data_IF_514210869609
#
_entry.id   IF_514210869609
#
_cell.length_a   1.000
_cell.length_b   1.000
_cell.length_c   1.000
_cell.angle_alpha   90.00
_cell.angle_beta   90.00
_cell.angle_gamma   90.00
#
_symmetry.space_group_name_H-M   'P 1'
#
loop_
_entity.id
_entity.type
_entity.pdbx_description
1 polymer ?
#
# COMPACT_ATOMS: atom_id res chain seq x y z
N UNK A 1 9.22 20.85 7.30
CA UNK A 1 7.83 20.07 6.81
C UNK A 1 6.57 20.79 6.94
N UNK A 2 6.40 21.34 5.55
CA UNK A 2 4.78 21.75 5.40
C UNK A 2 4.01 20.69 5.42
N UNK A 3 2.95 21.26 6.44
CA UNK A 3 1.36 20.42 6.29
C UNK A 3 0.76 20.79 4.82
N UNK A 4 0.03 20.35 4.21
CA UNK A 4 -0.67 20.77 3.41
C UNK A 4 -1.91 20.58 3.72
N UNK A 5 -2.86 20.97 3.25
CA UNK A 5 -4.43 20.81 3.60
C UNK A 5 -4.80 19.50 3.05
N UNK A 6 -4.09 18.95 2.01
CA UNK A 6 -4.08 17.52 1.64
C UNK A 6 -3.67 16.67 2.59
N UNK A 7 -2.74 17.38 3.45
CA UNK A 7 -2.61 16.38 4.44
C UNK A 7 -3.52 16.06 5.54
N UNK A 8 -3.77 17.41 6.09
CA UNK A 8 -4.64 17.49 7.07
C UNK A 8 -6.14 16.62 6.86
N UNK A 9 -6.94 16.81 5.42
CA UNK A 9 -7.65 15.94 5.06
C UNK A 9 -7.42 14.87 4.57
N UNK A 10 -6.28 14.20 4.63
CA UNK A 10 -6.11 12.50 4.83
C UNK A 10 -5.89 12.25 6.52
N UNK A 11 -5.45 12.68 7.18
CA UNK A 11 -5.26 12.42 8.86
C UNK A 11 -6.76 12.70 9.27
N UNK A 12 -7.87 13.42 8.56
CA UNK A 12 -8.95 13.52 9.29
C UNK A 12 -10.05 12.15 8.57
N UNK A 13 -9.52 11.91 7.07
CA UNK A 13 -9.89 10.73 6.90
C UNK A 13 -9.50 9.32 7.28
N UNK A 14 -8.56 9.16 7.76
CA UNK A 14 -7.92 8.27 8.24
C UNK A 14 -8.10 8.47 9.76
N UNK A 15 -8.43 9.43 11.08
CA UNK A 15 -9.09 9.07 11.99
C UNK A 15 -10.64 8.82 11.81
N UNK A 16 -11.49 9.18 10.77
CA UNK A 16 -12.95 8.67 10.32
C UNK A 16 -12.92 7.01 9.93
N UNK A 17 -12.10 6.54 9.68
CA UNK A 17 -12.06 5.03 9.76
C UNK A 17 -12.88 4.19 11.23
N UNK A 18 -12.20 4.60 12.16
CA UNK A 18 -12.51 3.87 13.00
C UNK A 18 -12.80 4.99 14.55
N UNK A 19 -13.87 5.31 14.49
CA UNK A 19 -14.40 6.21 15.12
C UNK A 19 -14.53 6.08 16.71
N UNK A 20 -14.96 4.63 17.01
CA UNK A 20 -14.77 4.03 18.37
C UNK A 20 -13.44 3.83 18.70
N UNK A 21 -12.46 3.47 18.02
CA UNK A 21 -10.88 4.16 18.29
C UNK A 21 -10.18 5.33 18.08
N UNK A 22 -10.70 6.22 17.78
CA UNK A 22 -10.07 7.22 16.91
C UNK A 22 -8.87 7.78 17.35
N UNK A 23 -8.69 7.82 18.58
CA UNK A 23 -7.14 7.78 19.28
C UNK A 23 -6.06 6.99 18.61
N UNK A 24 -6.05 5.61 18.38
CA UNK A 24 -5.23 4.78 17.88
C UNK A 24 -5.28 5.04 16.37
N UNK A 25 -6.41 5.74 15.48
CA UNK A 25 -6.38 6.27 14.36
C UNK A 25 -5.89 7.78 14.25
N UNK A 26 -5.82 8.44 15.25
CA UNK A 26 -5.58 9.80 15.06
C UNK A 26 -3.36 9.60 15.43
N UNK A 27 -3.38 8.59 16.07
CA UNK A 27 -1.93 8.49 16.27
C UNK A 27 -1.42 7.65 14.90
N UNK A 28 -1.55 6.53 14.40
CA UNK A 28 -1.54 5.76 13.02
C UNK A 28 -1.34 7.60 11.87
N UNK A 29 -2.87 7.76 11.69
CA UNK A 29 -2.82 9.06 11.21
C UNK A 29 -1.72 10.04 10.97
N UNK A 30 -0.87 10.59 11.84
CA UNK A 30 -0.06 11.41 11.86
C UNK A 30 1.11 10.60 11.82
N UNK A 31 1.33 9.68 11.79
CA UNK A 31 2.29 8.76 10.65
C UNK A 31 2.09 8.66 9.31
N UNK A 32 1.15 8.56 9.29
CA UNK A 32 0.77 8.39 7.59
C UNK A 32 1.28 9.55 6.79
N UNK A 33 1.21 10.68 7.81
CA UNK A 33 0.97 12.17 7.17
C UNK A 33 2.04 13.07 6.95
N UNK A 34 2.96 12.73 8.44
CA UNK A 34 4.28 13.55 8.62
C UNK A 34 5.05 12.87 9.25
N UNK A 35 4.92 11.98 10.23
CA UNK A 35 6.11 11.04 11.55
C UNK A 35 7.15 10.14 10.64
N UNK A 36 6.21 9.77 9.53
CA UNK A 36 7.50 9.00 8.38
C UNK A 36 7.85 9.62 7.43
N UNK A 37 7.40 11.34 7.01
CA UNK A 37 8.18 12.04 6.65
C UNK A 37 9.42 12.84 7.42
N UNK A 38 9.04 12.54 8.55
CA UNK A 38 10.11 13.04 9.29
C UNK A 38 11.31 12.12 8.99
N UNK A 39 11.58 11.32 8.06
CA UNK A 39 12.83 10.58 8.33
C UNK A 39 14.67 11.27 8.14
N UNK A 40 14.48 12.10 7.46
CA UNK A 40 15.45 12.68 7.63
C UNK A 40 16.04 14.10 8.96
N UNK A 41 15.15 14.29 9.87
CA UNK A 41 14.73 15.00 11.21
C UNK A 41 15.87 13.90 12.26
N UNK A 42 16.12 15.20 12.90
CA UNK A 42 16.98 14.61 14.35
C UNK A 42 15.99 13.39 15.03
N UNK A 43 16.24 12.29 15.43
CA UNK A 43 15.12 11.24 16.48
C UNK A 43 14.78 12.33 17.07
N UNK A 44 15.37 13.42 17.97
CA UNK A 44 14.89 13.81 18.89
C UNK A 44 13.85 14.36 18.87
N UNK A 45 13.59 15.40 17.60
CA UNK A 45 12.36 16.11 16.81
C UNK A 45 11.48 15.21 16.97
N UNK A 46 11.58 14.19 16.02
CA UNK A 46 10.70 13.16 15.85
C UNK A 46 9.69 12.59 17.27
N UNK A 47 11.42 12.34 18.33
CA UNK A 47 10.46 11.81 19.48
C UNK A 47 9.63 12.97 20.18
N UNK A 48 9.87 14.11 19.76
CA UNK A 48 9.13 15.10 20.77
C UNK A 48 7.90 15.40 20.26
N UNK A 49 7.78 15.55 18.98
CA UNK A 49 6.66 15.54 18.10
C UNK A 49 5.82 14.06 18.63
N UNK A 50 6.37 13.42 18.63
CA UNK A 50 5.25 12.03 18.97
C UNK A 50 5.07 11.95 20.43
N UNK A 51 5.83 12.19 21.56
CA UNK A 51 5.61 12.48 22.88
C UNK A 51 4.66 13.95 22.61
N UNK A 52 4.33 14.91 21.91
CA UNK A 52 3.55 15.83 21.99
C UNK A 52 1.72 15.59 21.98
N UNK A 53 2.28 14.67 20.66
CA UNK A 53 0.53 14.26 20.26
C UNK A 53 -0.15 13.21 21.32
N UNK A 54 0.82 12.53 21.51
CA UNK A 54 0.22 11.41 22.89
C UNK A 54 0.41 11.82 23.74
N UNK A 55 0.93 13.13 24.29
CA UNK A 55 0.18 14.10 25.95
C UNK A 55 -0.83 14.50 25.29
N UNK A 56 -1.59 14.87 24.04
CA UNK A 56 -3.08 15.71 23.67
C UNK A 56 -3.76 14.82 23.83
N UNK A 57 -3.63 13.28 23.72
CA UNK A 57 -4.39 12.11 23.89
C UNK A 57 -4.99 11.53 25.68
N UNK A 58 -3.74 11.78 26.69
CA UNK A 58 -3.45 11.65 27.63
C UNK A 58 -3.56 10.38 27.94
N UNK A 59 -2.79 9.09 27.26
CA UNK A 59 -3.06 7.42 27.06
C UNK A 59 -1.52 7.35 26.82
N UNK A 60 -1.43 6.26 27.25
CA UNK A 60 -0.20 5.87 26.38
C UNK A 60 0.03 5.30 25.23
N UNK A 61 1.40 5.28 24.16
CA UNK A 61 1.58 5.22 22.53
C UNK A 61 1.03 3.46 22.65
N UNK A 62 0.16 3.51 21.04
CA UNK A 62 -0.41 2.20 20.69
C UNK A 62 0.46 1.40 19.66
N UNK A 63 1.50 1.36 19.30
CA UNK A 63 2.35 1.31 18.44
C UNK A 63 3.02 -0.19 18.05
N UNK A 64 3.06 -1.00 19.34
CA UNK A 64 3.50 -2.50 19.76
C UNK A 64 2.00 -3.37 18.96
N UNK A 65 2.55 -3.38 17.11
CA UNK A 65 1.17 -4.40 17.32
C UNK A 65 1.88 -5.57 15.97
N UNK A 66 1.48 -6.52 15.66
CA UNK A 66 1.69 -7.64 15.30
C UNK A 66 0.67 -8.13 14.00
N UNK A 67 1.58 -8.82 12.98
CA UNK A 67 0.59 -8.96 11.75
C UNK A 67 -0.08 -10.16 11.96
N UNK A 68 -1.81 -10.12 12.17
CA UNK A 68 -2.73 -11.44 12.21
C UNK A 68 -3.34 -11.77 10.59
N UNK A 69 -3.02 -12.97 10.24
CA UNK A 69 -3.87 -13.79 9.01
C UNK A 69 -5.18 -14.18 9.88
N UNK A 70 -6.43 -13.50 9.27
CA UNK A 70 -7.57 -14.12 9.30
C UNK A 70 -7.91 -15.15 8.43
N UNK A 71 -9.40 -15.20 8.59
CA UNK A 71 -9.58 -16.24 7.20
C UNK A 71 -9.95 -15.02 5.61
N UNK A 72 -10.76 -14.09 6.05
CA UNK A 72 -10.43 -13.11 4.74
C UNK A 72 -9.88 -11.61 5.04
N UNK A 73 -9.17 -11.73 6.50
CA UNK A 73 -9.01 -10.73 6.34
C UNK A 73 -7.47 -10.53 6.94
N UNK A 74 -6.12 -10.06 6.48
CA UNK A 74 -5.06 -9.80 7.28
C UNK A 74 -5.74 -8.50 7.25
N UNK A 75 -5.46 -8.09 9.02
CA UNK A 75 -4.99 -7.88 10.28
C UNK A 75 -3.95 -7.10 11.00
N UNK A 76 -3.57 -5.76 11.42
CA UNK A 76 -2.78 -5.24 11.78
C UNK A 76 -2.89 -3.92 12.77
N UNK A 77 -3.11 -4.43 13.97
CA UNK A 77 -3.79 -3.43 14.88
C UNK A 77 -4.95 -3.33 14.69
N UNK A 78 -5.68 -2.48 14.20
CA UNK A 78 -7.44 -1.89 14.78
C UNK A 78 -7.37 -1.81 13.15
N UNK A 79 -6.37 -2.23 12.23
CA UNK A 79 -6.54 -2.00 10.51
C UNK A 79 -6.75 -3.54 10.13
N UNK A 80 -7.36 -3.54 8.69
CA UNK A 80 -7.75 -4.75 8.29
C UNK A 80 -7.67 -4.50 6.62
N UNK A 81 -7.11 -5.54 5.67
CA UNK A 81 -7.22 -5.36 4.58
C UNK A 81 -7.91 -6.53 4.45
N UNK A 82 -8.80 -6.87 3.39
CA UNK A 82 -9.15 -7.65 2.35
C UNK A 82 -8.48 -8.99 2.29
N UNK A 83 -8.62 -10.25 2.14
CA UNK A 83 -7.87 -11.47 1.23
C UNK A 83 -8.44 -11.56 -0.19
N UNK A 84 -7.72 -11.85 -0.70
CA UNK A 84 -8.14 -12.11 -2.37
C UNK A 84 -8.44 -13.10 -2.06
N UNK A 85 -8.66 -14.43 -3.45
CA UNK A 85 -8.81 -15.98 -3.79
C UNK A 85 -7.63 -16.44 -4.09
N UNK A 86 -6.54 -15.37 -4.71
CA UNK A 86 -5.47 -16.16 -5.78
C UNK A 86 -4.62 -16.84 -5.10
N UNK A 87 -4.63 -17.93 -5.51
CA UNK A 87 -3.84 -19.10 -4.77
C UNK A 87 -2.47 -18.79 -5.35
N UNK A 88 -0.96 -19.06 -4.89
CA UNK A 88 -0.18 -19.24 -5.58
C UNK A 88 0.43 -20.84 -5.28
N UNK A 89 0.77 -21.58 -6.11
CA UNK A 89 1.74 -22.56 -6.44
C UNK A 89 2.48 -22.85 -5.69
N UNK A 90 3.30 -21.46 -5.98
CA UNK A 90 4.89 -21.27 -5.34
C UNK A 90 5.29 -21.28 -4.29
N UNK A 91 5.99 -21.27 -3.25
CA UNK A 91 6.62 -21.32 -1.85
C UNK A 91 7.53 -20.25 -2.09
N UNK A 92 7.20 -19.27 -2.61
CA UNK A 92 8.09 -18.32 -1.67
C UNK A 92 8.09 -17.78 -0.30
N UNK A 93 8.94 -18.57 0.29
CA UNK A 93 9.04 -17.95 1.65
C UNK A 93 9.54 -16.14 2.03
N UNK A 94 8.61 -15.30 2.73
CA UNK A 94 9.22 -13.69 2.84
C UNK A 94 9.36 -13.97 4.48
N UNK A 95 10.20 -13.35 4.70
CA UNK A 95 10.25 -12.98 6.63
C UNK A 95 9.79 -12.06 6.77
N UNK A 96 8.51 -11.38 7.58
CA UNK A 96 7.90 -10.35 8.32
C UNK A 96 8.32 -10.20 9.14
N UNK A 97 9.58 -10.95 9.78
CA UNK A 97 9.67 -11.06 11.59
C UNK A 97 11.05 -9.90 11.40
N UNK A 98 11.96 -9.51 10.79
CA UNK A 98 12.59 -8.65 10.62
C UNK A 98 11.99 -7.39 10.79
N UNK A 99 12.66 -6.48 12.46
CA UNK A 99 11.98 -5.72 12.54
C UNK A 99 12.18 -4.05 11.69
N UNK A 100 13.02 -4.23 11.10
CA UNK A 100 12.75 -3.00 9.58
C UNK A 100 11.82 -3.77 8.90
N UNK A 101 11.44 -4.89 8.10
CA UNK A 101 10.64 -5.09 7.47
C UNK A 101 9.58 -5.07 8.10
N UNK A 102 9.16 -5.38 9.52
CA UNK A 102 7.91 -5.64 10.14
C UNK A 102 7.12 -3.97 9.85
N UNK A 103 8.25 -2.97 10.14
CA UNK A 103 7.76 -1.55 10.60
C UNK A 103 7.30 -1.15 9.04
N UNK A 104 7.92 -1.37 8.26
CA UNK A 104 7.75 -0.92 6.75
C UNK A 104 6.27 -1.97 6.34
N UNK A 105 5.54 -3.47 6.34
CA UNK A 105 4.68 -3.91 6.64
C UNK A 105 3.96 -2.78 7.16
N UNK A 106 4.17 -2.48 8.75
CA UNK A 106 3.09 -1.39 9.09
C UNK A 106 2.76 -0.08 7.75
N UNK A 107 3.59 0.35 8.17
CA UNK A 107 3.87 1.65 6.91
C UNK A 107 2.66 1.60 5.97
N UNK A 108 3.00 0.57 5.01
CA UNK A 108 2.14 0.13 4.01
C UNK A 108 0.64 -0.25 4.46
N UNK A 109 0.63 -1.32 5.14
CA UNK A 109 -0.86 -1.61 5.71
C UNK A 109 -1.84 -0.28 6.05
N UNK A 110 -1.07 0.39 6.80
CA UNK A 110 -1.43 1.92 7.31
C UNK A 110 -2.36 2.87 5.87
N UNK A 111 -1.21 2.87 4.75
CA UNK A 111 -1.39 3.93 4.14
C UNK A 111 -2.40 2.90 3.02
N UNK A 112 -2.42 1.87 3.01
CA UNK A 112 -4.03 1.24 2.38
C UNK A 112 -4.91 1.32 2.87
N UNK A 113 -5.09 1.93 4.24
CA UNK A 113 -6.31 1.95 4.60
C UNK A 113 -7.20 3.44 3.32
N UNK A 114 -6.22 4.18 2.84
CA UNK A 114 -6.80 5.32 1.98
C UNK A 114 -7.32 4.75 1.26
N UNK A 115 -8.06 3.99 0.68
CA UNK A 115 -8.12 3.00 -0.58
C UNK A 115 -8.44 4.13 -1.90
N UNK A 116 -9.00 5.97 -1.33
CA UNK A 116 -9.04 6.19 -3.05
C UNK A 116 -7.91 7.07 -3.08
N UNK A 117 -6.49 6.79 -2.61
CA UNK A 117 -5.03 7.49 -3.44
C UNK A 117 -4.44 6.26 -3.85
N UNK A 118 -3.33 6.32 -4.77
CA UNK A 118 -2.08 5.50 -4.55
C UNK A 118 -1.19 5.73 -3.95
N UNK A 119 -0.55 4.10 -3.77
CA UNK A 119 0.51 4.69 -2.45
C UNK A 119 2.00 4.43 -3.45
N UNK A 120 2.83 5.70 -2.91
CA UNK A 120 4.46 5.72 -3.11
C UNK A 120 5.06 5.26 -2.73
N UNK A 121 6.01 4.57 -3.08
CA UNK A 121 7.08 3.68 -1.88
C UNK A 121 8.64 4.32 -2.04
N UNK A 122 8.62 5.37 -1.24
CA UNK A 122 10.35 6.06 -1.32
C UNK A 122 10.91 5.03 -0.59
N UNK A 123 12.66 5.06 -1.26
CA UNK A 123 13.86 4.70 -0.10
C UNK A 123 14.77 4.80 -1.04
N UNK A 124 15.74 4.13 -0.42
CA UNK A 124 17.31 3.56 -1.42
C UNK A 124 17.06 2.21 -2.27
N UNK A 125 17.27 2.38 -3.14
CA UNK A 125 17.49 1.28 -4.15
C UNK A 125 18.04 0.20 -3.74
N UNK A 126 17.80 -0.99 -3.76
CA UNK A 126 18.16 -2.29 -3.10
C UNK A 126 17.57 -2.32 -1.81
N UNK A 127 16.68 -2.30 -1.02
CA UNK A 127 16.36 -1.92 0.31
C UNK A 127 15.03 -2.93 0.32
N UNK A 128 14.75 -4.00 -1.11
CA UNK A 128 13.33 -4.34 -0.55
C UNK A 128 12.18 -4.38 -0.85
N UNK A 129 11.91 -3.00 -1.23
CA UNK A 129 10.71 -2.10 -1.56
C UNK A 129 9.77 -3.38 -2.59
N UNK A 130 10.10 -3.95 -3.58
CA UNK A 130 9.49 -4.68 -4.11
C UNK A 130 9.16 -5.69 -4.29
N UNK A 131 10.68 -6.56 -3.32
CA UNK A 131 9.98 -7.85 -2.35
C UNK A 131 8.64 -7.73 -1.15
N UNK A 132 9.08 -6.47 -0.47
CA UNK A 132 7.78 -6.20 0.53
C UNK A 132 6.47 -6.17 -0.13
N UNK A 133 6.07 -5.68 -1.29
CA UNK A 133 5.08 -5.11 -1.99
C UNK A 133 4.39 -6.57 -2.25
N UNK A 134 5.76 -7.45 -3.55
CA UNK A 134 5.20 -8.63 -3.98
C UNK A 134 4.61 -9.63 -2.69
N UNK A 135 5.49 -9.50 -1.58
CA UNK A 135 5.38 -10.61 -0.71
C UNK A 135 3.73 -10.00 0.41
N UNK A 136 3.64 -8.98 0.54
CA UNK A 136 2.58 -8.56 1.33
C UNK A 136 1.14 -9.17 0.18
N UNK A 137 1.09 -8.71 -1.44
CA UNK A 137 0.25 -9.23 -2.17
C UNK A 137 -0.02 -10.49 -2.21
N UNK A 138 0.80 -11.37 -1.81
CA UNK A 138 1.43 -12.94 -1.04
C UNK A 138 0.28 -13.13 -0.95
N UNK A 139 0.86 -12.68 0.76
CA UNK A 139 -0.14 -12.86 1.98
C UNK A 139 -1.38 -12.71 1.93
N UNK A 140 -1.37 -11.01 1.77
CA UNK A 140 -2.75 -10.73 0.95
C UNK A 140 -3.96 -11.79 0.20
N UNK A 141 -3.17 -12.76 -0.43
CA UNK A 141 -3.95 -14.02 -1.77
C UNK A 141 -4.27 -13.04 -2.86
N UNK A 142 -3.88 -11.22 -3.31
CA UNK A 142 -3.97 -11.11 -4.26
C UNK A 142 -2.88 -11.46 -5.51
N UNK A 143 -3.58 -11.81 -6.65
CA UNK A 143 -2.56 -11.74 -7.45
C UNK A 143 -1.77 -10.17 -7.73
N UNK A 144 -0.89 -9.93 -8.51
CA UNK A 144 -0.16 -8.57 -8.69
C UNK A 144 0.09 -8.57 -10.52
N UNK A 145 0.43 -7.00 -10.90
CA UNK A 145 1.15 -7.29 -12.26
C UNK A 145 1.80 -6.12 -12.37
N UNK A 146 3.14 -7.23 -12.51
CA UNK A 146 4.22 -5.68 -12.58
C UNK A 146 4.23 -5.17 -13.72
N UNK A 147 3.99 -3.54 -14.24
CA UNK A 147 4.11 -2.82 -14.78
C UNK A 147 5.89 -1.79 -15.07
N UNK A 148 6.73 -2.10 -15.88
CA UNK A 148 7.62 -1.19 -16.00
C UNK A 148 7.51 0.00 -17.05
N UNK A 149 7.57 1.64 -15.92
CA UNK A 149 6.89 3.08 -17.07
C UNK A 149 8.64 3.24 -17.51
N UNK A 150 8.16 3.35 -18.78
CA UNK A 150 9.83 4.44 -19.21
C UNK A 150 9.22 6.09 -19.92
N UNK A 151 10.43 6.62 -20.24
CA UNK A 151 9.79 8.04 -21.39
C UNK A 151 9.33 7.29 -22.52
N UNK A 152 9.06 5.98 -23.13
CA UNK A 152 8.56 5.63 -24.64
C UNK A 152 7.30 4.88 -24.22
N UNK A 153 6.62 4.61 -22.95
CA UNK A 153 5.63 3.83 -22.42
C UNK A 153 4.28 4.76 -23.08
N UNK A 154 3.17 4.21 -23.63
CA UNK A 154 2.20 4.78 -24.28
C UNK A 154 1.19 4.54 -23.50
N UNK A 155 0.09 5.45 -23.87
CA UNK A 155 -1.61 5.22 -23.08
C UNK A 155 -1.64 3.85 -23.74
N UNK A 156 -1.77 3.37 -25.17
CA UNK A 156 -1.52 2.18 -25.65
C UNK A 156 -1.08 1.18 -24.98
N UNK A 157 0.10 1.31 -24.23
CA UNK A 157 0.97 0.14 -23.61
C UNK A 157 0.58 -0.38 -22.26
N UNK A 158 -0.45 0.39 -21.86
CA UNK A 158 -1.20 0.88 -20.40
C UNK A 158 -2.62 -0.06 -20.78
N UNK A 159 -3.22 0.52 -21.46
CA UNK A 159 -4.87 0.37 -21.52
C UNK A 159 -5.32 -0.56 -22.69
N UNK A 160 -4.31 -0.70 -23.66
CA UNK A 160 -4.31 -1.63 -24.52
C UNK A 160 -4.61 -0.85 -25.85
N UNK A 161 -4.66 -1.99 -27.06
CA UNK A 161 -4.80 -1.82 -28.36
C UNK A 161 -5.78 -2.41 -29.77
N UNK A 162 -6.07 -1.56 -30.38
CA UNK A 162 -6.99 -2.92 -31.29
C UNK A 162 -5.59 -3.49 -32.13
N UNK A 163 -5.56 -4.91 -31.99
CA UNK A 163 -4.17 -5.53 -32.25
C UNK A 163 -5.21 -6.19 -33.99
N UNK A 164 -4.33 -6.82 -34.87
CA UNK A 164 -4.97 -7.44 -35.46
C UNK A 164 -4.95 -9.46 -35.15
N UNK A 165 -6.51 -9.59 -35.60
CA UNK A 165 -6.96 -10.93 -35.06
C UNK A 165 -6.12 -12.44 -35.82
N UNK A 166 -5.56 -12.63 -34.98
CA UNK A 166 -4.20 -13.79 -35.12
C UNK A 166 -5.07 -14.98 -35.46
N UNK A 167 -6.44 -15.69 -34.71
CA UNK A 167 -7.15 -16.60 -34.32
C UNK A 167 -8.11 -16.23 -35.57
N UNK A 168 -8.64 -15.59 -36.69
CA UNK A 168 -9.45 -16.24 -37.07
C UNK A 168 -8.99 -16.04 -38.98
N UNK A 169 -7.84 -16.00 -39.13
CA UNK A 169 -6.95 -16.84 -40.37
C UNK A 169 -7.69 -15.46 -41.41
N UNK A 170 -8.63 -14.30 -41.23
CA UNK A 170 -8.93 -14.07 -41.78
C UNK A 170 -8.27 -12.51 -41.80
N UNK A 171 -7.11 -12.13 -43.15
CA UNK A 171 -6.36 -10.65 -42.63
C UNK A 171 -7.20 -9.86 -43.45
N UNK A 172 -6.99 -8.80 -41.89
CA UNK A 172 -7.59 -7.18 -42.15
C UNK A 172 -8.70 -7.13 -40.89
N UNK A 173 -9.13 -8.42 -40.32
CA UNK A 173 -9.80 -8.04 -38.69
C UNK A 173 -8.93 -7.49 -37.42
N UNK A 174 -9.39 -6.75 -36.80
CA UNK A 174 -8.90 -6.26 -35.54
C UNK A 174 -9.45 -6.53 -34.29
N UNK A 175 -8.70 -6.81 -33.21
CA UNK A 175 -9.68 -7.00 -32.38
C UNK A 175 -8.66 -6.40 -31.06
N UNK A 176 -9.77 -5.55 -30.25
CA UNK A 176 -9.11 -4.84 -28.74
C UNK A 176 -8.69 -6.06 -28.26
N UNK A 177 -7.18 -5.43 -28.13
CA UNK A 177 -6.46 -6.52 -26.60
C UNK A 177 -6.61 -5.25 -25.76
N UNK A 178 -6.67 -5.76 -24.09
CA UNK A 178 -6.54 -5.12 -22.94
C UNK A 178 -4.77 -4.87 -22.72
N UNK A 179 -4.34 -4.08 -22.34
CA UNK A 179 -3.28 -3.56 -21.57
C UNK A 179 -3.32 -4.35 -19.94
N UNK A 180 -1.86 -4.57 -19.64
CA UNK A 180 -1.70 -4.61 -18.27
C UNK A 180 -2.26 -4.28 -17.25
N UNK A 181 -2.45 -3.03 -17.33
CA UNK A 181 -3.16 -2.11 -16.32
C UNK A 181 -4.75 -2.14 -16.58
N UNK A 182 -5.22 -2.24 -17.62
CA UNK A 182 -6.34 -2.17 -17.92
C UNK A 182 -7.34 -4.03 -17.27
N UNK A 183 -6.41 -4.90 -17.75
CA UNK A 183 -6.88 -5.98 -17.10
C UNK A 183 -6.22 -6.46 -15.82
N UNK A 184 -5.27 -5.47 -15.11
CA UNK A 184 -4.94 -5.40 -13.84
C UNK A 184 -6.66 -5.40 -13.05
N UNK A 185 -6.82 -4.02 -13.42
CA UNK A 185 -8.01 -3.26 -13.12
C UNK A 185 -9.39 -4.25 -13.13
N UNK A 186 -9.69 -5.06 -14.52
CA UNK A 186 -10.63 -5.59 -14.61
C UNK A 186 -10.88 -6.92 -13.75
N UNK A 187 -9.37 -7.45 -13.06
CA UNK A 187 -9.65 -8.57 -12.60
C UNK A 187 -9.00 -7.80 -11.30
N UNK A 188 -9.22 -7.44 -10.38
CA UNK A 188 -8.77 -6.49 -9.21
C UNK A 188 -7.71 -6.96 -8.39
N UNK A 189 -6.96 -7.01 -9.45
CA UNK A 189 -5.01 -7.23 -9.19
C UNK A 189 -4.29 -6.04 -8.59
N UNK A 190 -3.51 -6.12 -7.66
CA UNK A 190 -2.16 -5.19 -7.38
C UNK A 190 -1.55 -4.84 -8.46
#
# INVERSE_FOLDING_TARGET
>A
ILITVRDILSWISFINLNPENWQYSYEHGAYLVFIDAMDSSPTSLKQQTIDFLINQQKQKSILSETINIKSNYLTFGSYSILRGSYIYNDHEEYSFKAPTTLLNVQRLLRAMQLTNKPILIEGNPGVGKTSLVIALARLANYSYIRINLSEQTDISDLFGSDLPDVECGQAGKFKWHDGPLLTAIKNNQW
#
